data_IF_654976593970
#
_entry.id   IF_654976593970
#
_cell.length_a   1.000
_cell.length_b   1.000
_cell.length_c   1.000
_cell.angle_alpha   90.00
_cell.angle_beta   90.00
_cell.angle_gamma   90.00
#
_symmetry.space_group_name_H-M   'P 1'
#
loop_
_entity.id
_entity.type
_entity.pdbx_description
1 polymer ?
#
# COMPACT_ATOMS: atom_id res chain seq x y z
N UNK A 1 3.62 -0.85 21.25
CA UNK A 1 3.06 0.14 21.61
C UNK A 1 1.36 -0.09 21.18
N UNK A 2 0.76 -0.90 20.11
CA UNK A 2 -0.41 -1.08 20.04
C UNK A 2 -1.34 -1.68 21.10
N UNK A 3 -0.49 -3.22 21.55
CA UNK A 3 -1.20 -3.50 23.12
C UNK A 3 -1.53 -2.33 23.89
N UNK A 4 -0.21 -1.32 24.36
CA UNK A 4 -0.42 -0.76 25.34
C UNK A 4 -1.54 0.22 25.35
N UNK A 5 -2.05 0.92 24.35
CA UNK A 5 -2.74 1.87 23.66
C UNK A 5 -3.92 1.22 23.82
N UNK A 6 -4.40 -0.06 23.16
CA UNK A 6 -5.57 -1.02 23.25
C UNK A 6 -6.14 -1.33 24.73
N UNK A 7 -5.18 -1.66 25.53
CA UNK A 7 -5.14 -1.78 27.44
C UNK A 7 -5.35 -0.97 27.85
N UNK A 8 -5.32 0.73 27.54
CA UNK A 8 -5.74 1.99 28.19
C UNK A 8 -7.58 2.59 27.13
N UNK A 9 -8.25 1.67 26.72
CA UNK A 9 -9.50 1.72 25.83
C UNK A 9 -9.15 2.63 24.65
N UNK A 10 -7.85 2.65 23.84
CA UNK A 10 -7.41 3.76 23.31
C UNK A 10 -7.45 2.62 21.69
N UNK A 11 -8.49 2.83 20.77
CA UNK A 11 -7.93 1.72 19.06
C UNK A 11 -7.10 2.00 18.97
N UNK A 12 -6.16 1.48 18.25
CA UNK A 12 -5.20 1.25 17.89
C UNK A 12 -4.60 -0.08 17.02
N UNK A 13 -4.26 0.45 15.76
CA UNK A 13 -3.64 -0.42 14.93
C UNK A 13 -2.02 -0.47 14.09
N UNK A 14 -1.80 -1.41 13.99
CA UNK A 14 -0.40 -1.51 12.69
C UNK A 14 -0.43 -1.27 11.56
N UNK A 15 0.16 -0.23 10.96
CA UNK A 15 -0.06 -0.12 9.59
C UNK A 15 1.48 -0.55 8.78
N UNK A 16 1.13 -0.64 7.72
CA UNK A 16 2.94 -0.83 7.27
C UNK A 16 2.70 -0.41 5.33
N UNK A 17 3.55 -0.49 4.50
CA UNK A 17 4.02 -0.17 3.49
C UNK A 17 4.84 -1.39 3.53
N UNK A 18 4.53 -2.23 2.26
CA UNK A 18 4.93 -3.61 1.80
C UNK A 18 6.31 -3.64 1.26
N UNK A 19 6.54 -2.00 0.44
CA UNK A 19 7.36 -1.81 -0.31
C UNK A 19 7.61 -0.22 -0.50
N UNK A 20 8.62 0.59 -0.29
CA UNK A 20 8.81 1.96 -1.08
C UNK A 20 9.27 1.68 -2.60
N UNK A 21 7.97 2.57 -3.40
CA UNK A 21 8.24 2.55 -4.39
C UNK A 21 9.60 3.84 -4.67
N UNK A 22 9.86 4.59 -4.03
CA UNK A 22 11.03 5.18 -4.42
C UNK A 22 12.67 5.13 -3.81
N UNK A 23 12.30 4.65 -2.83
CA UNK A 23 13.86 3.47 -2.46
C UNK A 23 13.32 2.33 -1.83
N UNK A 24 14.52 1.65 -2.08
CA UNK A 24 14.72 0.32 -1.07
C UNK A 24 14.29 -0.02 -0.05
N UNK A 25 13.56 -1.18 0.46
CA UNK A 25 12.94 -1.27 1.95
C UNK A 25 11.70 -1.17 2.47
N UNK A 26 10.90 -1.14 3.25
CA UNK A 26 9.43 -1.20 4.26
C UNK A 26 9.69 -0.23 5.10
N UNK A 27 8.42 -0.08 5.51
CA UNK A 27 7.85 0.48 7.15
C UNK A 27 6.81 0.15 7.62
N UNK A 28 6.70 0.16 9.00
CA UNK A 28 5.55 0.02 9.83
C UNK A 28 5.60 0.78 10.78
N UNK A 29 4.42 1.43 11.42
CA UNK A 29 4.00 1.95 12.22
C UNK A 29 2.74 1.64 13.26
N UNK A 30 2.16 2.79 13.69
CA UNK A 30 1.10 2.63 14.86
C UNK A 30 0.22 3.68 14.16
N UNK A 31 -1.46 3.25 14.19
CA UNK A 31 -2.17 4.55 14.03
C UNK A 31 -3.28 4.70 15.42
N UNK A 32 -3.58 5.30 15.87
CA UNK A 32 -4.33 5.68 16.81
C UNK A 32 -5.56 6.15 16.61
N UNK A 33 -7.09 6.15 17.12
CA UNK A 33 -8.15 6.59 16.88
C UNK A 33 -8.54 7.62 17.77
N UNK A 34 -8.58 9.00 17.63
CA UNK A 34 -8.35 9.81 18.43
C UNK A 34 -8.84 11.27 17.65
N UNK A 35 -10.32 11.75 18.50
CA UNK A 35 -10.94 12.46 18.33
C UNK A 35 -12.28 12.53 16.18
N UNK A 36 -11.79 11.16 16.41
CA UNK A 36 -12.97 10.72 15.33
C UNK A 36 -12.54 10.38 14.00
N UNK A 37 -10.64 10.40 13.75
CA UNK A 37 -10.32 10.11 12.79
C UNK A 37 -8.55 9.23 13.77
N UNK A 38 -8.52 8.34 12.66
CA UNK A 38 -6.88 7.96 12.41
C UNK A 38 -5.98 8.51 12.44
N UNK A 39 -4.62 9.00 13.48
CA UNK A 39 -3.64 10.07 13.76
C UNK A 39 -2.44 8.62 14.19
N UNK A 40 -1.41 9.31 13.03
CA UNK A 40 -0.17 8.28 12.89
C UNK A 40 0.94 8.76 13.89
N UNK A 41 1.45 7.62 14.75
CA UNK A 41 3.09 7.56 15.34
C UNK A 41 3.92 6.83 15.57
N UNK A 42 5.14 7.04 15.53
CA UNK A 42 6.13 5.90 15.28
C UNK A 42 6.30 5.01 16.75
N UNK A 43 6.63 4.09 16.35
CA UNK A 43 6.27 3.18 17.46
C UNK A 43 7.76 2.82 18.47
N UNK A 44 8.92 3.54 17.75
CA UNK A 44 10.07 3.53 18.93
C UNK A 44 10.78 5.24 18.85
N UNK A 45 10.27 6.04 18.33
CA UNK A 45 10.28 7.28 18.03
C UNK A 45 9.64 8.13 18.17
N UNK A 46 8.87 8.59 19.74
CA UNK A 46 8.41 9.67 20.04
C UNK A 46 8.66 10.90 19.65
N UNK A 47 7.61 11.48 19.05
CA UNK A 47 7.45 12.90 18.36
C UNK A 47 6.69 13.48 19.10
N UNK A 48 6.78 15.23 19.30
CA UNK A 48 5.90 16.49 19.78
C UNK A 48 4.57 16.12 19.71
N UNK A 49 4.18 15.49 18.88
CA UNK A 49 2.56 16.01 18.18
C UNK A 49 2.39 14.49 17.33
N UNK A 50 0.90 14.41 17.50
CA UNK A 50 0.65 13.00 16.02
C UNK A 50 0.43 13.69 14.86
N UNK A 51 1.08 12.26 14.20
CA UNK A 51 1.09 12.78 12.44
C UNK A 51 2.97 13.67 12.50
N UNK A 52 3.36 13.83 13.02
CA UNK A 52 4.90 13.82 12.82
C UNK A 52 5.78 12.45 12.99
N UNK A 53 6.53 12.18 11.76
CA UNK A 53 7.06 11.38 12.26
C UNK A 53 8.64 11.02 10.75
N UNK A 54 9.73 10.73 11.05
CA UNK A 54 10.78 10.60 10.31
C UNK A 54 10.26 10.43 8.82
N UNK A 55 9.36 9.68 8.61
CA UNK A 55 8.64 9.01 7.64
C UNK A 55 7.63 9.92 7.30
N UNK A 56 7.20 10.92 7.38
CA UNK A 56 6.18 11.81 6.70
C UNK A 56 6.40 12.17 5.20
N UNK A 57 8.24 12.06 4.72
CA UNK A 57 8.23 12.59 3.26
C UNK A 57 8.01 11.07 2.56
N UNK A 58 9.07 10.16 3.07
CA UNK A 58 8.68 8.91 2.57
C UNK A 58 7.07 8.08 2.42
N UNK A 59 6.31 8.53 3.31
CA UNK A 59 4.90 8.03 3.53
C UNK A 59 3.98 8.75 1.94
N UNK A 60 4.35 9.93 1.92
CA UNK A 60 3.73 10.67 1.08
C UNK A 60 3.90 10.49 -0.71
N UNK A 61 5.07 9.34 -0.49
CA UNK A 61 5.27 8.76 -1.70
C UNK A 61 5.02 7.19 -1.90
N UNK A 62 4.38 6.66 -0.76
CA UNK A 62 4.34 5.14 -0.79
C UNK A 62 3.04 5.13 -1.94
N UNK A 63 3.22 3.83 -2.74
CA UNK A 63 2.25 3.31 -3.68
C UNK A 63 0.81 2.70 -2.93
N UNK A 64 1.34 2.14 -1.55
CA UNK A 64 0.49 1.26 -1.00
C UNK A 64 0.76 1.35 0.78
N UNK A 65 -0.28 1.78 1.05
CA UNK A 65 -0.29 1.93 3.22
C UNK A 65 -1.24 0.69 3.64
N UNK A 66 -1.14 -0.08 4.20
CA UNK A 66 -2.54 -1.50 4.46
C UNK A 66 -2.04 -1.70 6.06
N UNK A 67 -3.73 -2.53 6.37
CA UNK A 67 -3.46 -3.00 7.73
C UNK A 67 -4.56 -4.18 7.82
N UNK A 68 -4.51 -4.59 8.63
CA UNK A 68 -5.23 -6.03 9.01
C UNK A 68 -6.32 -5.35 10.04
N UNK A 69 -7.44 -6.08 9.56
CA UNK A 69 -8.83 -6.13 10.46
C UNK A 69 -8.80 -7.15 11.05
N UNK A 70 -8.64 -7.38 12.32
CA UNK A 70 -9.14 -8.85 12.68
C UNK A 70 -10.53 -8.95 12.69
N UNK A 71 -10.27 -10.75 12.02
CA UNK A 71 -12.24 -10.97 11.67
C UNK A 71 -12.91 -10.16 10.15
N UNK A 72 -14.20 -10.52 10.09
CA UNK A 72 -14.66 -9.47 9.05
C UNK A 72 -14.72 -8.23 9.59
N UNK A 73 -14.28 -7.26 7.95
CA UNK A 73 -14.62 -5.91 8.40
C UNK A 73 -15.82 -5.67 6.98
N UNK A 74 -16.39 -4.71 7.21
CA UNK A 74 -17.59 -4.14 6.42
C UNK A 74 -17.35 -2.45 6.72
N UNK A 75 -16.66 -2.20 6.89
CA UNK A 75 -16.47 -0.45 7.02
C UNK A 75 -15.97 -0.18 5.31
N UNK A 76 -15.98 0.87 5.41
CA UNK A 76 -15.76 2.09 4.14
C UNK A 76 -14.22 1.49 3.58
N UNK A 77 -13.38 1.26 4.15
CA UNK A 77 -11.89 1.05 2.79
C UNK A 77 -11.99 -0.09 2.44
N UNK A 78 -11.07 0.33 1.13
CA UNK A 78 -11.01 -0.75 0.24
C UNK A 78 -10.28 -2.25 1.07
N UNK A 79 -11.14 -3.12 0.83
CA UNK A 79 -10.43 -4.11 0.76
C UNK A 79 -8.95 -4.99 -0.15
N UNK A 80 -8.12 -5.15 0.17
CA UNK A 80 -6.87 -5.84 -0.44
C UNK A 80 -7.54 -7.38 -0.57
N UNK A 81 -7.51 -7.68 0.85
CA UNK A 81 -7.61 -9.45 0.73
C UNK A 81 -8.33 -9.69 2.04
N UNK A 82 -9.09 -11.15 2.06
CA UNK A 82 -9.46 -11.45 2.87
C UNK A 82 -8.96 -13.14 3.34
N UNK A 83 -8.80 -13.49 4.47
CA UNK A 83 -8.01 -14.66 5.08
C UNK A 83 -8.92 -15.13 5.96
N UNK A 84 -9.48 -16.36 7.11
CA UNK A 84 -10.05 -16.79 7.60
C UNK A 84 -10.05 -15.46 8.84
N UNK A 85 -8.83 -15.37 9.27
CA UNK A 85 -8.32 -14.70 10.45
C UNK A 85 -8.66 -12.93 10.59
N UNK A 86 -8.34 -12.74 9.24
CA UNK A 86 -8.17 -11.15 9.13
C UNK A 86 -8.37 -10.63 7.53
N UNK A 87 -9.15 -9.46 7.68
CA UNK A 87 -9.40 -8.81 6.11
C UNK A 87 -8.09 -7.77 6.27
N UNK A 88 -7.27 -7.42 5.11
CA UNK A 88 -6.83 -6.34 4.64
C UNK A 88 -7.50 -5.23 3.85
N UNK A 89 -7.13 -4.26 4.38
CA UNK A 89 -7.98 -3.01 4.45
C UNK A 89 -6.55 -1.70 3.48
N UNK A 90 -7.35 -1.23 2.45
CA UNK A 90 -5.88 -0.17 2.32
C UNK A 90 -6.50 1.10 2.70
N UNK A 91 -5.27 1.93 3.61
CA UNK A 91 -5.20 3.05 4.22
C UNK A 91 -4.78 4.66 3.92
N UNK A 92 -4.66 4.59 2.21
CA UNK A 92 -3.29 4.51 2.03
C UNK A 92 -3.75 6.62 1.55
N UNK A 93 -4.80 6.51 1.39
CA UNK A 93 -5.86 7.85 1.40
C UNK A 93 -5.33 8.84 2.81
N UNK A 94 -5.10 8.47 3.76
CA UNK A 94 -4.70 8.90 4.80
C UNK A 94 -3.13 9.63 5.06
N UNK A 95 -2.16 8.95 3.78
CA UNK A 95 -0.57 9.70 3.91
C UNK A 95 -0.41 9.99 2.31
N UNK A 96 -0.82 9.82 1.49
CA UNK A 96 -1.01 10.06 -0.01
C UNK A 96 -1.61 10.43 -0.71
N UNK A 97 -1.65 11.33 -1.67
CA UNK A 97 -2.43 12.16 -3.32
C UNK A 97 -2.51 10.33 -4.03
N UNK A 98 -3.69 9.72 -3.96
CA UNK A 98 -3.84 8.01 -4.64
C UNK A 98 -4.77 8.75 -6.01
N UNK A 99 -4.59 7.51 -6.52
CA UNK A 99 -5.58 7.02 -7.83
C UNK A 99 -6.19 5.78 -7.81
N UNK A 100 -7.24 5.75 -8.48
CA UNK A 100 -7.89 4.12 -8.92
C UNK A 100 -7.57 4.02 -10.05
N UNK A 101 -6.93 2.58 -10.58
CA UNK A 101 -6.93 2.07 -11.68
C UNK A 101 -7.92 0.85 -11.98
N UNK A 102 -9.14 0.93 -12.61
CA UNK A 102 -9.61 -0.34 -13.16
C UNK A 102 -8.99 -1.25 -14.33
N UNK A 103 -8.46 -2.34 -13.76
CA UNK A 103 -7.82 -3.14 -14.53
C UNK A 103 -9.47 -4.54 -15.49
N UNK A 104 -9.20 -4.25 -16.62
CA UNK A 104 -9.75 -5.59 -17.30
C UNK A 104 -9.12 -6.43 -18.45
N UNK A 105 -9.37 -7.38 -17.61
CA UNK A 105 -8.53 -9.03 -18.28
C UNK A 105 -8.97 -9.27 -19.23
N UNK A 106 -7.99 -9.34 -20.16
CA UNK A 106 -8.90 -10.26 -21.33
C UNK A 106 -7.74 -11.14 -22.17
N UNK A 107 -8.59 -11.90 -22.65
CA UNK A 107 -7.72 -13.09 -23.94
C UNK A 107 -6.91 -12.46 -25.43
N UNK A 108 -6.49 -13.36 -25.40
CA UNK A 108 -5.86 -13.24 -27.22
C UNK A 108 -6.85 -12.66 -27.85
N UNK A 109 -8.25 -13.10 -28.50
CA UNK A 109 -8.77 -12.87 -28.70
C UNK A 109 -10.50 -11.92 -28.13
N UNK A 110 -9.70 -10.96 -27.00
CA UNK A 110 -10.10 -10.07 -26.19
C UNK A 110 -11.33 -9.99 -25.49
N UNK A 111 -11.45 -11.23 -25.29
CA UNK A 111 -12.98 -11.64 -24.40
C UNK A 111 -12.54 -11.44 -22.55
N UNK A 112 -13.08 -11.04 -22.32
CA UNK A 112 -13.03 -10.54 -20.49
C UNK A 112 -12.83 -12.19 -19.83
N UNK A 113 -11.92 -12.07 -18.93
CA UNK A 113 -11.57 -12.81 -18.35
C UNK A 113 -11.59 -13.13 -16.43
N UNK A 114 -12.80 -13.61 -15.90
CA UNK A 114 -12.97 -13.66 -14.47
C UNK A 114 -12.29 -15.05 -14.05
N UNK A 115 -12.44 -14.45 -12.89
CA UNK A 115 -11.17 -15.04 -11.69
C UNK A 115 -10.24 -15.00 -12.02
N UNK A 116 -9.50 -14.58 -12.92
CA UNK A 116 -7.83 -14.21 -12.84
C UNK A 116 -7.37 -13.51 -11.92
N UNK A 117 -6.17 -13.52 -10.92
CA UNK A 117 -5.22 -12.88 -10.19
C UNK A 117 -4.71 -11.64 -11.20
N UNK A 118 -5.08 -10.62 -10.64
CA UNK A 118 -4.05 -8.89 -11.09
C UNK A 118 -3.47 -8.73 -9.87
N UNK A 119 -2.22 -8.98 -10.34
CA UNK A 119 -0.71 -8.68 -9.20
C UNK A 119 -0.63 -7.45 -9.16
N UNK A 120 -0.14 -6.21 -8.69
CA UNK A 120 -0.24 -4.89 -8.92
C UNK A 120 1.18 -4.87 -7.76
N UNK A 121 2.48 -4.46 -8.51
CA UNK A 121 3.54 -4.83 -8.42
C UNK A 121 4.29 -3.52 -8.10
N UNK A 122 5.29 -3.13 -7.59
CA UNK A 122 6.30 -2.05 -7.03
C UNK A 122 7.20 -2.48 -7.79
N UNK A 123 8.50 -1.70 -8.13
CA UNK A 123 9.93 -2.01 -8.38
C UNK A 123 10.27 -1.98 -6.93
N UNK A 124 11.62 -2.91 -6.52
CA UNK A 124 11.89 -2.94 -5.38
C UNK A 124 12.71 -3.61 -4.94
N UNK A 125 13.82 -3.63 -4.72
CA UNK A 125 15.40 -4.50 -4.51
C UNK A 125 15.40 -5.17 -5.16
N UNK A 126 15.69 -4.94 -7.00
CA UNK A 126 16.01 -5.41 -8.28
C UNK A 126 14.83 -5.83 -8.33
N UNK A 127 13.25 -6.13 -7.92
CA UNK A 127 12.42 -7.00 -8.52
C UNK A 127 11.02 -5.98 -8.63
N UNK A 128 10.21 -7.14 -9.23
CA UNK A 128 8.56 -6.22 -9.26
C UNK A 128 8.02 -7.36 -8.19
N UNK A 129 8.27 -6.18 -6.79
CA UNK A 129 7.76 -7.18 -5.59
C UNK A 129 5.82 -6.96 -5.76
N UNK A 130 5.22 -7.82 -5.66
CA UNK A 130 3.75 -7.93 -5.43
C UNK A 130 3.33 -7.49 -4.43
N UNK A 131 2.27 -6.08 -4.44
CA UNK A 131 1.93 -5.51 -2.86
C UNK A 131 0.25 -5.84 -2.97
N UNK A 132 -0.08 -5.80 -3.98
CA UNK A 132 -1.32 -6.60 -3.86
C UNK A 132 -1.83 -7.20 -4.76
N UNK A 133 -3.19 -8.05 -4.70
CA UNK A 133 -3.67 -9.15 -5.43
C UNK A 133 -4.85 -9.23 -5.92
N UNK A 134 -5.35 -9.09 -6.70
CA UNK A 134 -7.16 -9.02 -7.32
C UNK A 134 -7.46 -9.77 -7.67
N UNK A 135 -8.61 -10.37 -7.48
CA UNK A 135 -9.65 -11.27 -8.71
C UNK A 135 -10.30 -10.81 -9.35
N UNK A 136 -10.23 -11.55 -10.45
CA UNK A 136 -11.04 -9.73 -11.65
C UNK A 136 -12.55 -10.83 -11.61
N UNK A 137 -13.38 -9.91 -11.33
CA UNK A 137 -15.14 -10.30 -11.40
C UNK A 137 -15.52 -10.90 -13.11
N UNK A 138 -16.70 -11.16 -12.55
CA UNK A 138 -17.43 -11.33 -14.09
C UNK A 138 -17.30 -11.05 -15.23
N UNK A 139 -16.83 -9.76 -15.33
CA UNK A 139 -16.69 -9.05 -15.91
C UNK A 139 -14.83 -8.63 -16.96
N UNK A 140 -14.37 -9.67 -16.07
CA UNK A 140 -12.58 -9.68 -15.95
C UNK A 140 -12.24 -7.93 -15.61
N UNK A 141 -12.73 -7.92 -14.38
CA UNK A 141 -12.18 -6.40 -14.00
C UNK A 141 -11.64 -6.67 -12.23
N UNK A 142 -10.91 -5.92 -12.17
CA UNK A 142 -10.30 -5.53 -10.57
C UNK A 142 -10.11 -4.18 -10.79
N UNK A 143 -9.57 -3.64 -9.32
CA UNK A 143 -9.22 -2.22 -9.45
C UNK A 143 -8.01 -2.32 -8.18
N UNK A 144 -7.45 -1.29 -7.68
CA UNK A 144 -6.33 -0.81 -6.53
C UNK A 144 -6.60 0.53 -6.85
N UNK A 145 -6.79 1.35 -5.67
CA UNK A 145 -6.36 2.76 -5.16
C UNK A 145 -4.89 2.74 -4.71
N UNK A 146 -4.24 3.88 -5.21
CA UNK A 146 -2.71 3.56 -4.92
C UNK A 146 -2.50 4.90 -5.15
N UNK A 147 -1.51 5.43 -4.34
CA UNK A 147 -0.52 6.37 -4.53
C UNK A 147 -0.24 6.88 -6.40
N UNK A 148 0.14 7.99 -6.51
CA UNK A 148 0.03 8.65 -7.79
C UNK A 148 1.18 8.19 -8.53
N UNK A 149 1.23 7.56 -8.74
CA UNK A 149 2.64 6.77 -8.71
C UNK A 149 2.68 5.76 -10.32
N UNK A 150 3.67 4.85 -10.79
CA UNK A 150 3.99 3.80 -11.69
C UNK A 150 3.69 2.77 -10.44
N UNK A 151 2.96 1.65 -11.51
CA UNK A 151 2.93 0.00 -11.00
C UNK A 151 3.05 -0.72 -12.09
N UNK A 152 3.70 -1.72 -12.15
CA UNK A 152 3.68 -3.17 -13.36
C UNK A 152 2.44 -3.47 -12.63
N UNK A 153 1.18 -3.79 -13.91
CA UNK A 153 0.13 -4.67 -13.74
C UNK A 153 0.36 -6.08 -14.18
N UNK A 154 0.62 -7.20 -13.34
CA UNK A 154 0.53 -8.32 -14.38
C UNK A 154 -0.90 -9.50 -14.13
N UNK A 155 -1.08 -10.35 -14.69
CA UNK A 155 -1.94 -11.12 -14.72
C UNK A 155 -1.69 -12.20 -15.45
N UNK A 156 -1.88 -13.69 -15.02
CA UNK A 156 -1.90 -14.83 -15.41
C UNK A 156 -2.89 -15.77 -15.28
N UNK A 157 -3.36 -16.93 -16.26
CA UNK A 157 -3.74 -18.03 -16.15
C UNK A 157 -3.76 -19.13 -16.66
N UNK A 158 -3.65 -20.10 -16.26
CA UNK A 158 -3.71 -21.42 -16.36
C UNK A 158 -4.08 -21.60 -17.49
N UNK A 159 -3.72 -22.41 -18.84
CA UNK A 159 -3.91 -22.74 -20.29
C UNK A 159 -4.44 -24.44 -20.38
N UNK A 160 -4.59 -24.78 -19.02
CA UNK A 160 -5.24 -25.94 -19.43
C UNK A 160 -4.24 -27.66 -19.83
N UNK A 161 -2.95 -27.20 -20.33
CA UNK A 161 -2.10 -27.87 -20.89
C UNK A 161 -1.03 -28.03 -20.22
N UNK A 162 -0.99 -27.63 -18.75
CA UNK A 162 0.23 -27.52 -17.74
C UNK A 162 1.11 -26.34 -18.26
N UNK A 163 1.04 -25.37 -18.51
CA UNK A 163 1.48 -24.43 -18.63
C UNK A 163 0.38 -23.13 -18.36
N UNK A 164 0.62 -22.09 -18.57
CA UNK A 164 -0.26 -20.44 -18.73
C UNK A 164 -0.20 -19.71 -19.76
N UNK A 165 -0.84 -18.67 -19.81
CA UNK A 165 -0.70 -17.70 -20.54
C UNK A 165 -0.85 -16.36 -19.80
N UNK A 166 0.15 -15.54 -19.83
CA UNK A 166 0.54 -13.75 -19.00
C UNK A 166 0.47 -12.63 -20.15
N UNK A 167 -0.14 -11.34 -19.22
CA UNK A 167 0.30 -10.83 -19.93
C UNK A 167 0.61 -9.33 -18.42
N UNK A 168 0.98 -8.18 -18.76
CA UNK A 168 1.67 -7.57 -18.11
C UNK A 168 1.76 -5.91 -19.05
N UNK A 169 1.20 -4.64 -18.02
CA UNK A 169 1.36 -3.44 -18.37
C UNK A 169 2.04 -2.32 -17.57
N UNK A 170 2.57 -1.40 -17.70
CA UNK A 170 2.82 -0.09 -16.54
C UNK A 170 1.25 0.67 -16.90
N UNK A 171 0.99 0.94 -15.57
CA UNK A 171 -0.11 1.88 -15.38
C UNK A 171 0.40 3.06 -13.77
N UNK A 172 -0.36 4.67 -14.63
CA UNK A 172 0.09 5.70 -13.57
C UNK A 172 -0.90 5.99 -12.90
N UNK A 173 -1.01 5.33 -11.64
CA UNK A 173 -2.41 5.71 -10.59
C UNK A 173 -2.87 7.33 -10.97
N UNK A 174 -1.97 7.69 -11.22
CA UNK A 174 -2.55 9.52 -11.24
C UNK A 174 -3.08 10.00 -12.25
N UNK A 175 -3.05 9.32 -14.10
CA UNK A 175 -3.40 9.59 -14.61
C UNK A 175 -3.81 8.58 -15.80
N UNK A 176 -4.03 6.94 -15.23
CA UNK A 176 -4.58 6.24 -16.06
C UNK A 176 -5.95 5.97 -14.93
N UNK A 177 -6.97 5.87 -15.62
CA UNK A 177 -8.85 5.73 -14.99
C UNK A 177 -9.11 3.93 -15.18
N UNK A 178 -8.45 3.35 -16.39
CA UNK A 178 -8.97 2.39 -17.08
C UNK A 178 -7.77 2.01 -17.86
N UNK A 179 -7.15 0.11 -18.01
CA UNK A 179 -6.30 -0.11 -18.52
C UNK A 179 -6.91 -1.75 -18.88
N UNK A 180 -6.37 -1.84 -20.36
CA UNK A 180 -6.74 -3.29 -20.74
C UNK A 180 -5.53 -3.79 -20.94
N UNK A 181 -5.46 -4.98 -19.78
CA UNK A 181 -4.28 -6.13 -19.89
C UNK A 181 -4.89 -7.33 -20.68
N UNK A 182 -3.41 -8.13 -21.21
CA UNK A 182 -3.94 -8.77 -22.41
C UNK A 182 -3.37 -10.43 -21.97
N UNK A 183 -3.92 -10.68 -21.72
CA UNK A 183 -3.35 -12.25 -21.38
C UNK A 183 -3.07 -12.88 -22.80
N UNK A 184 -1.49 -12.42 -23.54
CA UNK A 184 -0.79 -12.90 -24.93
C UNK A 184 0.03 -13.93 -25.08
N UNK A 185 1.01 -13.39 -23.76
CA UNK A 185 2.20 -14.14 -23.82
C UNK A 185 2.45 -15.57 -22.97
N UNK A 186 3.38 -16.00 -23.30
CA UNK A 186 4.00 -17.75 -22.96
C UNK A 186 5.58 -17.80 -22.13
N UNK A 187 5.20 -18.90 -21.26
CA UNK A 187 6.50 -18.92 -20.24
C UNK A 187 8.15 -18.73 -21.07
N UNK A 188 7.43 -19.28 -22.33
CA UNK A 188 8.80 -19.25 -23.54
C UNK A 188 8.99 -18.22 -24.44
N UNK A 189 8.04 -17.02 -24.40
CA UNK A 189 8.45 -15.80 -24.81
C UNK A 189 9.42 -14.92 -24.65
N UNK A 190 10.42 -14.63 -25.59
CA UNK A 190 11.27 -13.75 -25.41
C UNK A 190 10.78 -12.38 -25.39
N UNK A 191 10.67 -11.49 -23.85
CA UNK A 191 10.54 -10.20 -23.59
C UNK A 191 11.32 -9.47 -23.69
N UNK A 192 11.76 -8.06 -24.37
CA UNK A 192 12.38 -7.13 -24.06
C UNK A 192 11.92 -5.81 -24.02
N UNK A 193 11.53 -5.25 -22.84
CA UNK A 193 10.76 -4.15 -22.88
C UNK A 193 11.34 -3.27 -21.86
N UNK A 194 11.82 -1.64 -21.86
CA UNK A 194 12.27 -0.48 -21.33
C UNK A 194 11.15 0.23 -20.36
N UNK A 195 11.33 -0.34 -19.25
CA UNK A 195 10.19 0.06 -18.43
C UNK A 195 10.52 1.33 -17.23
N UNK A 196 10.16 2.77 -17.60
CA UNK A 196 10.20 3.76 -17.05
C UNK A 196 9.47 3.88 -15.85
N UNK A 197 9.72 3.83 -14.57
CA UNK A 197 8.48 3.40 -13.39
C UNK A 197 9.03 4.70 -12.78
N UNK A 198 8.25 5.74 -12.39
CA UNK A 198 7.84 6.78 -12.07
C UNK A 198 7.52 6.67 -10.30
N UNK A 199 7.86 6.83 -9.58
CA UNK A 199 7.55 6.60 -8.17
C UNK A 199 6.41 8.43 -7.99
N UNK A 200 5.43 7.93 -6.71
CA UNK A 200 4.54 9.56 -6.36
C UNK A 200 5.85 10.96 -6.28
N UNK A 201 5.41 11.60 -6.17
CA UNK A 201 5.97 12.77 -5.95
C UNK A 201 5.51 13.09 -4.31
N UNK A 202 6.89 13.52 -3.47
CA UNK A 202 6.59 14.20 -2.54
C UNK A 202 6.00 15.00 -2.12
N UNK A 203 4.71 14.79 -1.43
CA UNK A 203 3.71 15.85 -0.95
C UNK A 203 3.76 16.10 0.74
N UNK A 204 4.98 15.77 1.47
CA UNK A 204 5.11 15.64 2.91
C UNK A 204 3.94 16.78 3.71
N UNK A 205 3.22 16.31 4.43
CA UNK A 205 2.30 17.54 5.48
C UNK A 205 3.06 17.55 7.02
N UNK A 206 3.23 18.44 7.53
CA UNK A 206 3.72 18.45 8.68
C UNK A 206 2.80 19.52 9.61
N UNK A 207 2.43 18.53 10.55
CA UNK A 207 1.51 19.65 11.84
C UNK A 207 2.57 20.47 12.22
N UNK A 208 2.55 21.87 13.03
CA UNK A 208 2.65 22.88 13.75
C UNK A 208 3.14 21.91 14.99
N UNK A 209 4.35 22.49 15.59
CA UNK A 209 4.54 22.06 16.91
C UNK A 209 5.22 23.44 17.34
N UNK A 210 4.43 23.59 18.66
CA UNK A 210 4.81 24.89 19.44
C UNK A 210 6.04 24.50 19.93
N UNK A 211 6.71 25.58 21.16
CA UNK A 211 8.09 25.35 21.79
C UNK A 211 7.73 24.71 23.10
N UNK A 212 6.56 24.83 23.32
CA UNK A 212 6.48 23.98 24.81
C UNK A 212 6.10 22.72 24.70
N UNK A 213 5.28 21.96 22.93
CA UNK A 213 6.05 20.33 23.14
C UNK A 213 6.96 19.94 22.25
N UNK A 214 8.04 20.91 22.44
CA UNK A 214 9.03 20.86 21.58
C UNK A 214 10.00 19.99 23.24
N UNK A 215 9.87 21.18 23.84
CA UNK A 215 10.54 21.48 25.33
C UNK A 215 9.93 19.75 26.64
N UNK A 216 8.35 19.89 26.35
CA UNK A 216 8.42 18.48 26.85
C UNK A 216 8.66 17.08 26.12
N UNK A 217 8.39 17.08 24.88
CA UNK A 217 9.06 15.95 24.20
C UNK A 217 10.67 15.81 24.62
N UNK A 218 11.39 16.66 24.66
CA UNK A 218 12.45 16.27 25.12
C UNK A 218 13.17 16.38 26.52
N UNK A 219 11.89 16.76 27.29
CA UNK A 219 11.89 16.21 28.84
C UNK A 219 11.77 14.73 29.02
N UNK A 220 10.69 14.09 28.05
CA UNK A 220 10.62 12.78 27.99
C UNK A 220 11.47 12.06 27.32
N UNK A 221 12.39 12.19 26.47
CA UNK A 221 13.55 11.62 25.70
C UNK A 221 14.84 11.30 26.86
N UNK A 222 14.29 12.72 27.63
CA UNK A 222 15.72 12.92 28.37
C UNK A 222 15.47 11.83 29.77
N UNK A 223 14.34 11.64 30.14
CA UNK A 223 14.30 10.79 30.86
C UNK A 223 14.16 9.28 30.62
N UNK A 224 13.84 8.94 28.95
CA UNK A 224 13.86 7.48 28.76
C UNK A 224 15.20 7.25 28.49
N UNK A 225 16.09 8.58 27.99
CA UNK A 225 17.35 8.06 27.94
C UNK A 225 18.32 7.23 29.55
N UNK A 226 17.69 8.06 30.57
CA UNK A 226 18.31 7.91 32.09
C UNK A 226 17.97 6.63 32.34
N UNK A 227 16.88 6.19 32.02
CA UNK A 227 16.24 4.90 32.17
C UNK A 227 16.79 3.54 31.54
N UNK A 228 17.22 3.65 30.11
CA UNK A 228 17.83 2.92 29.06
C UNK A 228 19.88 2.94 29.28
N UNK A 229 20.17 3.61 30.53
CA UNK A 229 21.60 3.64 30.96
C UNK A 229 22.74 4.54 29.78
#
# INVERSE_FOLDING_TARGET
>A
LVAALRAVGIPARQVYTPRWAHTDDNHAWVEAWIGGKWAYLGACEPEPVLNLAWFNAPVSRAMLVHTKAFGRYDGPEEVIGRTPTYTEINVIDNYAHTGKVDVQVVDAAGRPQAGVPVEFKVYNYGEFYTVATKLTDSRGRAFLTAGQGDMLIYASKPNGQGSYTFGFLKAHFGQDKQVRLQLKYRPTDKINEDLLITPPREDAKYPEVSDAQRAENNRRMAVEDSIRG
#
